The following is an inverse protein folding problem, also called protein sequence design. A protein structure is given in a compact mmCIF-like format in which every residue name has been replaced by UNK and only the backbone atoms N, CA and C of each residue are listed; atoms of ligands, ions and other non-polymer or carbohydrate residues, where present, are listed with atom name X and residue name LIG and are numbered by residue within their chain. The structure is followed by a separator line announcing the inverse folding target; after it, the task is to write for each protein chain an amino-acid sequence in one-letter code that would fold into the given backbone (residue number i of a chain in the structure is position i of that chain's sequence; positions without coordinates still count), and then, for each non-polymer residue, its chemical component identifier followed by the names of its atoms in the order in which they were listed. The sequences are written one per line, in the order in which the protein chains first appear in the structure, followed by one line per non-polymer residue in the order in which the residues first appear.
data_IF_298150247733
#
_entry.id   IF_298150247733
#
_cell.length_a   1.000
_cell.length_b   1.000
_cell.length_c   1.000
_cell.angle_alpha   90.00
_cell.angle_beta   90.00
_cell.angle_gamma   90.00
#
_symmetry.space_group_name_H-M   'P 1'
#
loop_
_entity.id
_entity.type
_entity.pdbx_description
1 polymer ?
#
# COMPACT_ATOMS: atom_id res chain seq x y z
N UNK A 1 -5.72 -10.88 19.83
CA UNK A 1 -4.03 -10.94 18.94
C UNK A 1 -3.73 -12.00 18.52
N UNK A 2 -2.68 -12.19 17.65
CA UNK A 2 -2.38 -13.74 17.05
C UNK A 2 -0.52 -13.43 17.49
N UNK A 3 0.47 -14.11 17.74
CA UNK A 3 1.83 -14.48 17.86
C UNK A 3 2.16 -15.44 17.35
N UNK A 4 3.44 -15.39 16.92
CA UNK A 4 4.25 -16.43 15.89
C UNK A 4 4.60 -17.33 16.98
N UNK A 5 5.12 -18.63 17.15
CA UNK A 5 5.77 -19.34 18.31
C UNK A 5 6.03 -20.61 17.17
N UNK A 6 7.57 -21.41 18.23
CA UNK A 6 8.08 -22.30 17.06
C UNK A 6 7.88 -23.35 18.61
N UNK A 7 7.13 -24.89 18.04
CA UNK A 7 7.14 -25.91 18.91
C UNK A 7 7.37 -27.18 18.19
N UNK A 8 8.54 -27.96 18.59
CA UNK A 8 8.86 -29.22 17.93
C UNK A 8 9.44 -28.78 16.56
N UNK A 9 9.75 -27.55 16.26
CA UNK A 9 10.52 -27.26 14.43
C UNK A 9 9.34 -26.47 13.67
N UNK A 10 8.45 -26.69 14.32
CA UNK A 10 7.07 -26.13 13.64
C UNK A 10 6.68 -24.64 13.66
N UNK A 11 6.66 -24.17 12.95
CA UNK A 11 5.72 -22.50 13.32
C UNK A 11 3.78 -22.75 13.24
N UNK A 12 3.54 -21.91 13.85
CA UNK A 12 2.15 -21.50 13.88
C UNK A 12 1.73 -20.45 14.72
N UNK A 13 0.52 -20.05 14.46
CA UNK A 13 0.29 -19.01 15.28
C UNK A 13 -0.94 -19.18 16.75
N UNK A 14 -0.18 -18.58 17.74
CA UNK A 14 -1.14 -18.63 18.46
C UNK A 14 -2.00 -17.49 18.83
N UNK A 15 -3.31 -17.63 19.36
CA UNK A 15 -4.01 -16.62 19.56
C UNK A 15 -3.95 -16.17 21.06
N UNK A 16 -3.47 -14.92 21.16
CA UNK A 16 -3.88 -14.15 22.92
C UNK A 16 -5.06 -12.88 22.56
N UNK A 17 -5.66 -13.23 23.72
CA UNK A 17 -6.96 -12.06 23.86
C UNK A 17 -5.91 -10.86 24.29
N UNK A 18 -6.83 -9.89 23.93
CA UNK A 18 -6.21 -8.77 24.07
C UNK A 18 -7.47 -7.60 23.98
N UNK A 19 -7.67 -6.81 24.91
CA UNK A 19 -8.58 -5.93 25.05
C UNK A 19 -8.80 -4.48 23.92
N UNK A 20 -10.04 -4.57 23.38
CA UNK A 20 -9.99 -3.08 22.75
C UNK A 20 -9.04 -2.13 23.18
N UNK A 21 -9.11 -1.48 24.41
CA UNK A 21 -8.32 -0.60 24.83
C UNK A 21 -7.25 -0.32 24.70
N UNK A 22 -6.54 -1.77 25.07
CA UNK A 22 -5.11 -1.90 24.44
C UNK A 22 -4.49 -1.68 23.19
N UNK A 23 -5.43 -2.47 22.11
CA UNK A 23 -5.46 -1.99 20.40
C UNK A 23 -5.65 -0.60 20.58
N UNK A 24 -6.46 0.20 21.09
CA UNK A 24 -7.00 1.49 20.77
C UNK A 24 -5.59 2.14 21.49
N UNK A 25 -4.82 2.09 22.28
CA UNK A 25 -3.50 2.72 22.41
C UNK A 25 -2.60 2.42 21.75
N UNK A 26 -1.64 1.06 20.92
CA UNK A 26 -1.10 0.73 19.98
C UNK A 26 -1.46 1.46 18.87
N UNK A 27 -2.82 1.49 18.48
CA UNK A 27 -2.86 2.86 17.70
C UNK A 27 -2.98 3.79 17.39
N UNK A 28 -3.51 4.48 18.73
CA UNK A 28 -3.37 5.88 19.10
C UNK A 28 -4.78 6.84 18.68
N UNK A 29 -5.90 5.48 18.69
CA UNK A 29 -6.58 6.06 17.99
C UNK A 29 -8.21 5.23 18.36
N UNK A 30 -9.60 5.72 18.49
CA UNK A 30 -10.55 4.26 18.43
C UNK A 30 -10.43 3.76 17.09
N UNK A 31 -11.17 2.32 17.73
CA UNK A 31 -11.28 1.88 16.88
C UNK A 31 -13.16 1.26 16.72
N UNK A 32 -13.17 0.99 15.15
CA UNK A 32 -14.50 1.18 14.91
C UNK A 32 -15.30 0.04 15.35
N UNK A 33 -16.42 -0.40 15.91
CA UNK A 33 -17.13 -1.06 16.32
C UNK A 33 -17.41 -2.53 15.99
N UNK A 34 -17.33 -2.03 14.79
CA UNK A 34 -17.67 -3.24 13.44
C UNK A 34 -16.41 -3.48 12.79
N UNK A 35 -15.37 -3.08 13.19
CA UNK A 35 -13.80 -3.93 12.56
C UNK A 35 -13.98 -5.20 13.19
N UNK A 36 -13.57 -6.13 12.90
CA UNK A 36 -13.84 -7.56 13.47
C UNK A 36 -12.51 -8.24 13.15
N UNK A 37 -11.35 -7.68 12.27
CA UNK A 37 -10.10 -8.18 11.99
C UNK A 37 -9.42 -6.96 12.01
N UNK A 38 -8.30 -6.64 12.22
CA UNK A 38 -7.09 -5.65 12.59
C UNK A 38 -5.19 -6.20 12.31
N UNK A 39 -5.19 -6.13 11.13
CA UNK A 39 -3.98 -6.29 10.44
C UNK A 39 -2.89 -4.28 10.25
N UNK A 40 -1.76 -4.61 11.01
CA UNK A 40 -0.82 -3.49 10.82
C UNK A 40 0.49 -4.02 11.72
N UNK A 41 1.43 -3.12 10.78
CA UNK A 41 2.83 -3.48 11.36
C UNK A 41 3.17 -2.15 12.25
N UNK A 42 3.56 -2.72 13.64
CA UNK A 42 3.61 -1.32 14.65
C UNK A 42 5.20 -0.66 14.12
N UNK A 43 5.80 -1.88 13.23
CA UNK A 43 7.49 -0.99 12.90
C UNK A 43 6.96 0.06 11.35
N UNK A 44 6.31 -0.79 11.11
CA UNK A 44 5.58 0.75 10.08
C UNK A 44 5.12 1.67 10.57
N UNK A 45 4.42 1.85 11.17
CA UNK A 45 3.67 2.87 12.59
C UNK A 45 4.81 4.00 13.16
N UNK A 46 5.92 3.51 13.53
CA UNK A 46 7.16 3.78 13.76
C UNK A 46 7.73 4.72 12.79
N UNK A 47 8.22 3.63 11.74
CA UNK A 47 8.90 4.54 10.62
C UNK A 47 7.99 5.45 9.64
N UNK A 48 6.57 5.47 9.82
CA UNK A 48 5.63 6.59 9.41
C UNK A 48 5.82 7.96 9.80
N UNK A 49 5.59 7.69 11.36
CA UNK A 49 5.57 8.98 12.41
C UNK A 49 7.07 9.45 12.16
N UNK A 50 8.04 8.89 12.36
CA UNK A 50 9.31 9.37 11.60
C UNK A 50 9.55 9.99 10.52
N UNK A 51 9.12 9.27 9.35
CA UNK A 51 8.94 10.31 7.73
C UNK A 51 7.73 11.33 8.17
N UNK A 52 6.99 11.34 8.66
CA UNK A 52 6.23 12.62 8.97
C UNK A 52 6.86 14.10 9.68
N UNK A 53 7.70 13.50 11.11
CA UNK A 53 8.51 14.64 11.59
C UNK A 53 9.46 15.24 10.29
N UNK A 54 10.20 14.31 9.38
CA UNK A 54 10.99 14.53 8.45
C UNK A 54 10.11 15.16 7.29
N UNK A 55 8.86 15.22 6.97
CA UNK A 55 8.27 16.03 6.11
C UNK A 55 7.96 17.42 6.53
N UNK A 56 8.01 17.49 7.82
CA UNK A 56 7.51 18.76 8.68
C UNK A 56 8.22 19.60 8.08
N UNK A 57 9.88 18.77 9.46
CA UNK A 57 10.66 19.73 8.94
C UNK A 57 11.55 20.59 7.68
N UNK A 58 10.91 19.84 6.62
CA UNK A 58 11.79 20.42 5.14
C UNK A 58 10.69 20.77 4.21
N UNK A 59 9.39 20.55 4.81
CA UNK A 59 8.43 21.23 3.85
C UNK A 59 7.96 20.21 2.27
N UNK A 60 8.32 19.08 2.68
CA UNK A 60 8.34 18.10 1.74
C UNK A 60 7.21 17.34 1.18
N UNK A 61 7.08 16.18 0.71
CA UNK A 61 6.77 15.13 0.81
C UNK A 61 6.70 14.01 0.59
N UNK A 62 5.99 13.00 0.49
CA UNK A 62 6.09 11.39 0.32
C UNK A 62 5.49 10.87 -0.93
N UNK A 63 5.56 9.91 -2.06
CA UNK A 63 5.35 9.60 -2.62
C UNK A 63 4.85 7.95 -1.86
N UNK A 64 3.81 7.35 -2.08
CA UNK A 64 3.58 5.52 -1.54
C UNK A 64 3.29 4.84 -2.70
N UNK A 65 3.64 3.98 -2.94
CA UNK A 65 3.28 3.39 -4.05
C UNK A 65 3.35 1.81 -3.34
N UNK A 66 2.32 1.00 -3.25
CA UNK A 66 2.15 -0.51 -2.92
C UNK A 66 0.80 -1.10 -3.10
N UNK A 67 0.80 -2.41 -3.07
CA UNK A 67 -0.82 -2.94 -3.50
C UNK A 67 -1.73 -3.17 -2.13
N UNK A 68 -2.51 -2.92 -1.81
CA UNK A 68 -3.65 -2.77 -0.93
C UNK A 68 -5.08 -2.27 -1.07
N UNK A 69 -5.30 -1.97 -0.01
CA UNK A 69 -7.42 -0.60 -0.29
C UNK A 69 -7.04 0.49 0.66
N UNK A 70 -7.99 0.71 -0.10
CA UNK A 70 -8.37 2.55 0.77
C UNK A 70 -9.61 2.20 1.66
N UNK A 71 -10.16 1.14 1.82
CA UNK A 71 -11.34 0.83 2.85
C UNK A 71 -10.94 0.99 3.65
N UNK A 72 -12.27 1.33 4.39
CA UNK A 72 -11.83 2.00 5.86
C UNK A 72 -11.93 0.44 6.89
N UNK A 73 -12.76 -0.90 6.30
CA UNK A 73 -12.22 -2.12 7.08
C UNK A 73 -11.05 -2.45 6.70
N UNK A 74 -10.41 -3.51 7.54
CA UNK A 74 -9.51 -4.12 7.24
C UNK A 74 -9.92 -5.34 7.60
N UNK A 75 -9.15 -6.55 6.64
CA UNK A 75 -9.18 -7.77 6.39
C UNK A 75 -7.88 -9.07 6.67
N UNK A 76 -8.33 -9.95 6.91
CA UNK A 76 -6.77 -10.95 6.64
C UNK A 76 -6.71 -10.87 5.53
N UNK A 77 -5.19 -10.55 5.25
CA UNK A 77 -4.81 -10.19 3.91
C UNK A 77 -3.10 -10.89 4.26
N UNK A 78 -2.80 -11.33 5.30
CA UNK A 78 -1.36 -11.78 5.57
C UNK A 78 -1.17 -13.32 4.65
N UNK A 79 0.12 -13.42 3.69
CA UNK A 79 0.01 -14.04 2.66
C UNK A 79 1.58 -14.72 2.71
N UNK A 80 1.42 -16.18 2.28
CA UNK A 80 2.88 -16.24 1.75
C UNK A 80 3.25 -16.33 0.07
N UNK A 81 4.00 -16.03 -0.53
CA UNK A 81 4.16 -16.42 -1.83
C UNK A 81 5.16 -17.22 -2.21
N UNK A 82 5.56 -17.62 -3.01
CA UNK A 82 6.16 -18.97 -3.26
C UNK A 82 6.56 -19.11 -5.14
N UNK A 83 7.36 -19.05 -5.89
CA UNK A 83 7.00 -18.79 -7.42
C UNK A 83 5.86 -17.85 -7.87
N UNK A 84 5.66 -17.43 -7.53
CA UNK A 84 4.22 -16.24 -7.64
C UNK A 84 2.91 -16.83 -7.39
N UNK A 85 2.85 -18.12 -6.61
CA UNK A 85 1.90 -19.19 -6.02
C UNK A 85 1.30 -18.53 -4.67
N UNK A 86 0.56 -18.89 -3.76
CA UNK A 86 0.46 -18.47 -2.63
C UNK A 86 0.32 -19.55 -1.99
N UNK A 87 1.40 -19.82 -0.91
CA UNK A 87 1.43 -21.15 0.32
C UNK A 87 1.25 -20.88 1.56
N UNK A 88 1.24 -21.38 2.27
CA UNK A 88 1.16 -21.74 3.61
C UNK A 88 2.56 -20.65 4.09
N UNK A 89 2.23 -19.72 4.79
CA UNK A 89 3.27 -19.04 5.44
C UNK A 89 4.20 -19.28 6.89
N UNK A 90 3.93 -20.84 6.89
CA UNK A 90 4.81 -22.09 7.74
C UNK A 90 5.21 -23.23 6.92
N UNK A 91 5.01 -23.26 5.71
CA UNK A 91 5.43 -24.77 5.18
C UNK A 91 7.17 -24.63 4.70
N UNK A 92 7.58 -23.12 4.44
CA UNK A 92 9.03 -22.93 4.28
C UNK A 92 9.01 -21.49 4.25
N UNK A 93 9.39 -21.46 5.10
CA UNK A 93 9.47 -19.52 6.01
C UNK A 93 10.42 -18.76 5.24
N UNK A 94 11.78 -19.73 4.95
CA UNK A 94 12.86 -19.62 4.72
C UNK A 94 12.88 -19.21 3.35
N UNK A 95 12.30 -19.64 2.24
CA UNK A 95 11.84 -19.55 0.90
C UNK A 95 10.79 -18.93 0.18
N UNK A 96 9.88 -18.50 0.93
CA UNK A 96 8.98 -17.52 0.58
C UNK A 96 8.80 -16.40 1.15
N UNK A 97 8.35 -15.16 0.15
CA UNK A 97 7.50 -13.75 0.67
C UNK A 97 6.65 -13.59 1.46
N UNK A 98 6.91 -13.15 2.66
CA UNK A 98 5.65 -13.14 3.34
C UNK A 98 5.02 -11.56 3.35
N UNK A 99 4.01 -11.07 2.87
CA UNK A 99 3.54 -10.30 2.24
C UNK A 99 2.08 -10.20 3.41
N UNK A 100 1.59 -8.76 3.28
CA UNK A 100 0.12 -8.21 3.40
C UNK A 100 -0.57 -7.04 2.58
N UNK A 101 -1.72 -6.66 2.50
CA UNK A 101 -1.95 -5.36 1.92
C UNK A 101 -1.64 -4.58 2.63
N UNK A 102 -1.73 -3.38 2.34
CA UNK A 102 -1.43 -2.08 3.09
C UNK A 102 -2.77 -1.39 2.87
N UNK A 103 -3.23 -1.08 3.86
CA UNK A 103 -4.60 -0.10 4.31
C UNK A 103 -4.27 1.27 4.13
N UNK A 104 -4.26 1.74 3.23
CA UNK A 104 -4.51 3.06 3.19
C UNK A 104 -5.01 3.63 3.76
N UNK A 105 -5.95 3.81 4.05
CA UNK A 105 -7.16 4.54 5.44
C UNK A 105 -6.36 4.51 6.65
N UNK A 106 -5.71 3.54 7.43
CA UNK A 106 -5.39 3.64 8.60
C UNK A 106 -3.65 4.32 8.44
N UNK A 107 -2.86 4.62 7.09
CA UNK A 107 -1.91 5.45 6.74
C UNK A 107 -2.54 7.00 6.61
N UNK A 108 -3.12 6.83 6.36
CA UNK A 108 -4.30 8.40 6.09
C UNK A 108 -4.39 8.88 7.70
N UNK A 109 -5.14 7.92 8.30
CA UNK A 109 -5.32 8.41 9.46
C UNK A 109 -4.00 8.85 10.61
N UNK A 110 -2.79 7.69 10.39
CA UNK A 110 -1.98 8.43 11.32
C UNK A 110 -0.93 9.54 10.50
N UNK A 111 -1.10 9.79 9.57
CA UNK A 111 -0.84 10.91 8.12
C UNK A 111 -1.33 12.50 9.33
N UNK A 112 -2.69 12.57 9.28
CA UNK A 112 -3.30 13.26 10.24
C UNK A 112 -3.31 13.26 11.53
N UNK A 113 -3.19 12.53 12.30
CA UNK A 113 -3.12 12.79 13.66
C UNK A 113 -1.76 13.31 14.07
N UNK A 114 -0.45 13.20 12.62
CA UNK A 114 1.01 14.04 12.74
C UNK A 114 1.12 14.62 12.28
N UNK A 115 -0.13 16.11 11.73
CA UNK A 115 -0.56 17.05 11.46
C UNK A 115 0.00 17.39 10.08
N UNK A 116 -0.02 16.21 8.67
CA UNK A 116 0.22 16.16 7.91
C UNK A 116 -1.57 16.07 6.98
N UNK A 117 -1.09 16.25 5.58
CA UNK A 117 -2.68 15.57 4.96
C UNK A 117 -2.05 14.58 3.97
N UNK A 118 -2.60 13.80 3.23
CA UNK A 118 -2.92 13.13 2.30
C UNK A 118 -3.50 14.44 1.09
N UNK A 119 -2.48 14.36 -0.05
CA UNK A 119 -2.79 15.04 -0.76
C UNK A 119 -3.64 14.91 -1.84
N UNK A 120 -3.47 13.73 -1.99
CA UNK A 120 -4.07 12.08 -3.09
C UNK A 120 -3.83 11.13 -2.99
N UNK A 121 -5.16 10.20 -3.03
CA UNK A 121 -4.97 8.83 -3.28
C UNK A 121 -5.73 8.37 -4.48
N UNK A 122 -5.12 6.98 -5.10
CA UNK A 122 -5.75 6.81 -6.19
C UNK A 122 -5.23 5.24 -6.76
N UNK A 123 -5.53 4.73 -7.51
CA UNK A 123 -5.51 3.31 -7.83
C UNK A 123 -4.03 3.88 -9.02
N UNK A 124 -2.97 2.94 -9.01
CA UNK A 124 -1.75 3.10 -9.26
C UNK A 124 -2.01 3.36 -11.72
N UNK A 125 -3.15 2.45 -12.24
CA UNK A 125 -3.33 2.20 -13.19
C UNK A 125 -4.20 4.31 -13.59
N UNK A 126 -4.89 4.44 -12.54
CA UNK A 126 -5.46 6.64 -12.93
C UNK A 126 -4.37 7.04 -12.78
N UNK A 127 -3.49 6.76 -11.94
CA UNK A 127 -2.15 7.91 -11.33
C UNK A 127 -1.36 8.03 -12.65
N UNK A 128 -0.56 6.82 -13.44
CA UNK A 128 -0.10 6.74 -14.36
C UNK A 128 -0.64 7.43 -15.62
N UNK A 129 -1.81 6.35 -15.52
CA UNK A 129 -2.91 7.63 -17.20
C UNK A 129 -2.48 9.59 -16.85
N UNK A 130 -3.12 9.84 -15.55
CA UNK A 130 -2.80 11.00 -15.30
C UNK A 130 -1.54 11.45 -15.40
N UNK A 131 -0.75 10.90 -14.92
CA UNK A 131 0.48 11.40 -15.36
C UNK A 131 1.63 10.73 -16.94
N UNK A 132 0.71 10.63 -17.70
CA UNK A 132 0.33 10.55 -19.18
C UNK A 132 1.65 9.43 -19.46
N UNK A 133 1.44 8.39 -18.97
CA UNK A 133 1.96 7.00 -19.09
C UNK A 133 1.72 7.23 -21.04
N UNK A 134 0.51 7.29 -21.40
CA UNK A 134 0.03 6.70 -22.65
C UNK A 134 0.62 7.26 -24.15
N UNK A 135 0.94 8.79 -23.74
CA UNK A 135 1.63 9.85 -24.21
C UNK A 135 2.74 9.59 -24.07
N UNK A 136 3.40 9.03 -23.35
CA UNK A 136 4.97 8.67 -23.21
C UNK A 136 5.13 7.60 -23.71
N UNK A 137 4.48 6.65 -23.97
CA UNK A 137 4.40 5.39 -24.64
C UNK A 137 4.36 5.48 -26.28
N UNK A 138 3.46 6.48 -26.70
CA UNK A 138 3.25 6.53 -27.92
C UNK A 138 4.76 7.69 -28.60
N UNK A 139 5.31 8.29 -27.52
CA UNK A 139 6.40 9.09 -28.15
C UNK A 139 7.56 7.99 -28.40
N UNK A 140 7.51 7.03 -27.44
CA UNK A 140 8.92 6.42 -27.48
C UNK A 140 8.73 5.13 -28.48
N UNK A 141 7.29 4.70 -28.89
CA UNK A 141 7.40 4.29 -29.85
C UNK A 141 7.45 3.99 -31.33
N UNK A 142 7.44 5.21 -31.36
CA UNK A 142 7.87 5.93 -32.92
C UNK A 142 8.58 5.36 -33.93
N UNK A 143 9.85 5.04 -33.21
CA UNK A 143 11.43 4.49 -33.54
C UNK A 143 11.54 3.38 -33.09
N UNK A 144 10.43 2.68 -32.49
CA UNK A 144 11.17 0.95 -32.23
C UNK A 144 10.11 -0.17 -33.13
N UNK A 145 10.95 -1.07 -33.34
CA UNK A 145 10.37 -2.13 -33.69
C UNK A 145 9.06 -2.71 -33.53
N UNK A 146 8.36 -3.57 -34.55
CA UNK A 146 6.99 -4.33 -34.01
C UNK A 146 7.26 -5.23 -32.39
N UNK A 147 8.31 -5.50 -32.23
CA UNK A 147 8.57 -6.69 -31.06
C UNK A 147 9.08 -5.86 -30.20
N UNK A 148 9.40 -4.82 -30.63
CA UNK A 148 9.57 -3.66 -29.19
C UNK A 148 8.34 -2.78 -28.93
N UNK A 149 7.58 -2.61 -29.84
CA UNK A 149 6.23 -2.09 -29.41
C UNK A 149 5.18 -2.70 -28.91
N UNK A 150 5.04 -4.42 -28.67
CA UNK A 150 4.46 -5.04 -28.40
C UNK A 150 5.14 -5.35 -27.21
N UNK A 151 6.44 -5.47 -26.44
CA UNK A 151 6.87 -5.50 -25.16
C UNK A 151 6.63 -4.26 -24.43
N UNK A 152 6.59 -2.87 -24.97
CA UNK A 152 6.18 -1.92 -24.36
C UNK A 152 4.91 -1.78 -23.72
N UNK A 153 4.10 -2.24 -24.33
CA UNK A 153 2.42 -1.69 -24.44
C UNK A 153 2.21 -2.94 -23.63
N UNK A 154 2.59 -4.23 -23.89
CA UNK A 154 2.36 -5.22 -22.62
C UNK A 154 2.94 -5.10 -21.34
N UNK A 155 3.98 -4.05 -21.12
CA UNK A 155 4.57 -3.68 -19.51
C UNK A 155 3.35 -2.97 -19.13
N UNK A 156 3.10 -1.67 -19.99
CA UNK A 156 2.41 -0.97 -19.74
C UNK A 156 0.74 -1.13 -18.94
N UNK A 157 0.22 -1.83 -19.83
CA UNK A 157 -0.80 -3.27 -19.61
C UNK A 157 -0.74 -4.02 -18.09
N UNK A 158 0.09 -4.50 -17.99
CA UNK A 158 1.13 -4.79 -16.59
C UNK A 158 0.10 -3.65 -15.83
N UNK A 159 1.25 -2.30 -15.75
CA UNK A 159 1.28 -1.47 -14.97
C UNK A 159 -0.33 -1.10 -14.58
N UNK A 160 -1.06 -0.78 -15.60
CA UNK A 160 -2.53 0.27 -15.56
C UNK A 160 -3.48 -0.87 -15.94
N UNK A 161 -3.62 -2.17 -16.01
CA UNK A 161 -4.92 -2.56 -16.21
C UNK A 161 -5.49 -3.34 -14.80
N UNK A 162 -6.66 -2.69 -14.47
CA UNK A 162 -7.47 -3.10 -13.50
C UNK A 162 -7.59 -4.53 -12.81
N UNK A 163 -7.48 -5.87 -13.68
CA UNK A 163 -7.23 -6.98 -13.80
C UNK A 163 -5.30 -7.03 -13.53
N UNK A 164 -4.44 -6.97 -13.22
CA UNK A 164 -3.07 -6.75 -13.04
C UNK A 164 -2.69 -5.67 -11.63
N UNK A 165 -1.68 -5.29 -12.05
CA UNK A 165 -1.09 -3.94 -11.21
C UNK A 165 -2.03 -2.72 -10.96
N UNK A 166 -2.53 -2.39 -12.39
CA UNK A 166 -3.57 -1.01 -11.94
C UNK A 166 -4.35 -0.46 -11.39
N UNK A 167 -5.08 -1.37 -10.66
CA UNK A 167 -6.05 -1.74 -9.22
C UNK A 167 -5.75 -2.02 -7.64
N UNK A 168 -4.95 -3.32 -8.00
CA UNK A 168 -4.42 -3.51 -7.20
C UNK A 168 -3.65 -2.71 -6.27
N UNK A 169 -2.45 -2.24 -7.24
CA UNK A 169 -1.59 -1.21 -6.36
C UNK A 169 -2.13 -0.16 -6.06
N UNK A 170 -2.27 0.87 -4.92
CA UNK A 170 -2.78 2.14 -4.69
C UNK A 170 -1.12 3.09 -4.53
N UNK A 171 -2.18 4.91 -5.13
CA UNK A 171 -0.78 5.44 -5.10
C UNK A 171 -1.44 6.58 -4.09
N UNK A 172 -0.64 6.96 -3.25
CA UNK A 172 -1.09 8.36 -1.62
C UNK A 172 0.46 9.01 -1.69
N UNK A 173 0.08 10.17 -1.94
CA UNK A 173 0.52 11.64 -1.90
C UNK A 173 0.78 12.15 -0.15
N UNK A 174 1.62 12.10 0.54
CA UNK A 174 1.53 12.58 1.83
C UNK A 174 2.55 14.02 1.74
N UNK A 175 2.33 14.94 2.27
CA UNK A 175 2.33 16.52 2.12
C UNK A 175 1.87 17.42 3.35
N UNK A 176 2.94 18.13 3.64
CA UNK A 176 2.15 19.79 4.39
C UNK A 176 1.01 19.92 4.21
N UNK A 177 0.45 20.92 4.59
CA UNK A 177 -1.16 21.61 4.83
C UNK A 177 -1.16 22.43 3.44
N UNK A 178 0.06 23.19 3.51
CA UNK A 178 -0.10 24.43 3.13
C UNK A 178 0.63 23.98 1.19
N UNK A 179 0.39 22.65 1.04
CA UNK A 179 1.12 22.04 -0.60
C UNK A 179 -0.05 21.74 -0.75
N UNK A 180 -0.30 22.53 -1.90
CA UNK A 180 -1.76 21.89 -3.19
C UNK A 180 -1.21 21.17 -4.78
N UNK A 181 -0.40 20.42 -4.81
CA UNK A 181 0.61 19.59 -5.38
C UNK A 181 -0.65 18.59 -5.84
N UNK A 182 -1.04 18.27 -6.95
CA UNK A 182 -2.42 17.28 -7.39
C UNK A 182 -2.03 16.46 -8.60
N UNK A 183 -1.16 16.49 -9.10
CA UNK A 183 -0.65 16.42 -10.60
C UNK A 183 -0.91 14.69 -10.02
N UNK A 184 -1.35 13.62 -11.28
CA UNK A 184 -1.64 12.62 -11.09
C UNK A 184 -2.65 11.85 -10.03
N UNK A 185 -3.53 12.70 -9.54
CA UNK A 185 -4.63 12.72 -8.57
C UNK A 185 -5.89 13.66 -9.32
N UNK A 186 -5.66 14.00 -10.13
CA UNK A 186 -7.26 14.30 -10.91
C UNK A 186 -7.85 13.54 -11.17
N UNK A 187 -8.99 13.22 -10.92
CA UNK A 187 -9.34 12.57 -12.03
C UNK A 187 -10.37 13.22 -13.46
N UNK A 188 -9.44 12.64 -14.14
CA UNK A 188 -9.84 13.37 -16.15
C UNK A 188 -10.99 12.85 -16.17
N UNK A 189 -11.90 14.12 -16.09
CA UNK A 189 -12.75 14.11 -16.92
C UNK A 189 -12.74 14.47 -18.33
N UNK A 190 -12.73 13.23 -18.82
CA UNK A 190 -13.32 12.69 -20.13
C UNK A 190 -14.46 13.20 -20.46
#
# INVERSE_FOLDING_TARGET
ASDVYKRQGKFSLEKKKVTKKKMEKIFNQGIDENQNFIEFSPLMVKYLKSICKKIKSSAGGILLIDYGTSDKKMYDSLQGIKNHKKVNIFDDYQNIDITHHINFNFIKQIVNLNGLKVGGITNQGSFLKNMGIDLRAEILSKKMSFLKKTDLYTRIRRLTHKDEMGELFKVMFVTTKDNNFKTGFNDIKI
#
